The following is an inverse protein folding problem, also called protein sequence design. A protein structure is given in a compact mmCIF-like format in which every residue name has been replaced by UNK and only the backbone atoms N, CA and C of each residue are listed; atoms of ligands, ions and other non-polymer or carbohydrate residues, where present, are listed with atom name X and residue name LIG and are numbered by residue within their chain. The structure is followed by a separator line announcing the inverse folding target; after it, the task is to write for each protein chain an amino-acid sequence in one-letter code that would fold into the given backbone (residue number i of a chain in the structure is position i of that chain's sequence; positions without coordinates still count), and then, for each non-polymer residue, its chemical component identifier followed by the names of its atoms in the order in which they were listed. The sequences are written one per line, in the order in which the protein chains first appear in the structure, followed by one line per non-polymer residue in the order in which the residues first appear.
data_IF_404466188952
#
_entry.id   IF_404466188952
#
_cell.length_a   1.000
_cell.length_b   1.000
_cell.length_c   1.000
_cell.angle_alpha   90.00
_cell.angle_beta   90.00
_cell.angle_gamma   90.00
#
_symmetry.space_group_name_H-M   'P 1'
#
loop_
_entity.id
_entity.type
_entity.pdbx_description
1 polymer ?
#
# COMPACT_ATOMS: atom_id res chain seq x y z
N UNK A 1 26.83 -15.25 -1.39
CA UNK A 1 25.57 -14.94 -0.60
C UNK A 1 25.26 -13.54 -1.03
N UNK A 2 24.01 -13.66 -1.79
CA UNK A 2 23.67 -12.37 -2.06
C UNK A 2 23.23 -11.15 -0.99
N UNK A 3 23.49 -10.42 -1.53
CA UNK A 3 24.00 -9.44 -0.20
C UNK A 3 22.51 -8.29 -0.32
N UNK A 4 21.46 -8.81 0.31
CA UNK A 4 20.07 -7.82 -0.13
C UNK A 4 20.41 -6.81 0.97
N UNK A 5 19.73 -6.09 0.65
CA UNK A 5 19.57 -4.96 1.59
C UNK A 5 18.76 -4.08 2.12
N UNK A 6 18.09 -3.99 3.27
CA UNK A 6 17.06 -3.63 3.66
C UNK A 6 17.27 -1.69 4.24
N UNK A 7 16.21 -0.90 3.69
CA UNK A 7 16.17 0.53 3.51
C UNK A 7 15.11 0.98 4.77
N UNK A 8 15.83 1.84 5.75
CA UNK A 8 14.59 2.04 6.70
C UNK A 8 14.67 3.63 7.15
N UNK A 9 13.99 4.14 7.46
CA UNK A 9 14.22 5.49 8.06
C UNK A 9 14.15 5.54 9.46
N UNK A 10 15.06 5.94 9.84
CA UNK A 10 15.59 6.09 11.22
C UNK A 10 15.10 7.80 12.30
N UNK A 11 14.39 8.05 11.34
CA UNK A 11 13.86 9.41 11.43
C UNK A 11 12.19 9.70 11.18
N UNK A 12 11.82 11.50 11.14
CA UNK A 12 10.57 11.77 11.32
C UNK A 12 10.29 11.15 9.62
N UNK A 13 10.68 10.76 8.72
CA UNK A 13 10.05 10.81 7.31
C UNK A 13 11.27 11.14 5.74
N UNK A 14 11.09 12.45 6.37
CA UNK A 14 12.00 13.00 5.19
C UNK A 14 13.04 13.33 5.01
N UNK A 15 13.94 12.06 5.48
CA UNK A 15 15.46 11.73 5.48
C UNK A 15 16.14 12.09 4.21
N UNK A 16 15.20 11.39 2.97
CA UNK A 16 16.06 11.59 1.79
C UNK A 16 16.02 10.35 1.45
N UNK A 17 15.77 9.02 2.09
CA UNK A 17 15.18 7.67 1.50
C UNK A 17 15.58 7.68 -0.11
N UNK A 18 14.53 8.02 -0.41
CA UNK A 18 14.13 7.58 -2.35
C UNK A 18 15.53 7.99 -3.31
N UNK A 19 16.70 9.11 -2.55
CA UNK A 19 18.12 8.92 -3.27
C UNK A 19 18.99 8.06 -3.15
N UNK A 20 18.95 7.44 -1.61
CA UNK A 20 19.74 6.23 -1.21
C UNK A 20 19.40 4.51 -1.68
N UNK A 21 17.55 4.46 -1.96
CA UNK A 21 16.93 3.53 -2.49
C UNK A 21 17.04 3.58 -4.10
N UNK A 22 17.33 4.92 -4.70
CA UNK A 22 17.16 5.01 -6.49
C UNK A 22 18.88 4.35 -6.63
N UNK A 23 19.98 5.08 -6.01
CA UNK A 23 21.13 4.63 -6.02
C UNK A 23 21.60 3.16 -5.71
N UNK A 24 20.75 2.76 -4.80
CA UNK A 24 21.30 1.57 -4.74
C UNK A 24 20.04 0.03 -5.66
N UNK A 25 19.33 1.07 -6.23
CA UNK A 25 18.49 0.06 -7.52
C UNK A 25 19.30 -0.66 -8.48
N UNK A 26 20.26 0.29 -8.84
CA UNK A 26 20.82 0.28 -9.79
C UNK A 26 21.50 -1.08 -10.09
N UNK A 27 21.91 -1.88 -9.24
CA UNK A 27 22.71 -3.19 -8.57
C UNK A 27 21.81 -4.52 -8.16
N UNK A 28 20.42 -4.02 -8.19
CA UNK A 28 19.85 -5.13 -7.80
C UNK A 28 18.41 -5.43 -8.86
N UNK A 29 18.16 -6.84 -8.82
CA UNK A 29 16.95 -7.42 -9.79
C UNK A 29 15.49 -7.14 -9.36
N UNK A 30 15.56 -6.72 -8.21
CA UNK A 30 14.16 -6.52 -7.77
C UNK A 30 14.02 -5.29 -6.30
N UNK A 31 12.91 -4.51 -6.17
CA UNK A 31 12.74 -3.83 -5.01
C UNK A 31 11.29 -3.86 -4.59
N UNK A 32 11.68 -4.33 -3.24
CA UNK A 32 10.30 -5.32 -2.30
C UNK A 32 10.05 -3.44 -1.07
N UNK A 33 8.37 -3.18 -1.43
CA UNK A 33 7.65 -2.65 -0.70
C UNK A 33 7.18 -3.50 0.42
N UNK A 34 8.06 -3.45 1.55
CA UNK A 34 7.58 -4.79 2.83
C UNK A 34 6.14 -4.06 3.55
N UNK A 35 6.06 -3.10 3.98
CA UNK A 35 4.95 -2.49 4.70
C UNK A 35 4.47 -0.81 4.53
N UNK A 36 3.64 -0.48 5.38
CA UNK A 36 3.03 0.55 5.14
C UNK A 36 1.87 0.37 3.96
N UNK A 37 1.17 1.81 3.53
CA UNK A 37 -0.12 1.83 2.08
C UNK A 37 0.38 3.32 1.63
N UNK A 38 -0.36 3.10 0.83
CA UNK A 38 -0.42 4.73 -0.32
C UNK A 38 -0.24 5.99 0.70
N UNK A 39 -0.05 6.14 1.88
CA UNK A 39 0.12 7.21 3.32
C UNK A 39 1.87 7.74 2.93
N UNK A 40 2.32 7.24 2.84
CA UNK A 40 4.22 7.89 2.33
C UNK A 40 4.13 8.18 1.05
N UNK A 41 4.91 9.16 0.32
CA UNK A 41 5.22 9.83 -0.49
C UNK A 41 6.90 9.95 -1.34
N UNK A 42 7.08 9.60 -2.35
CA UNK A 42 8.36 9.46 -2.64
C UNK A 42 8.39 10.62 -3.95
N UNK A 43 9.01 11.39 -3.77
CA UNK A 43 8.99 12.17 -5.21
C UNK A 43 9.95 11.90 -6.48
N UNK A 44 9.75 11.34 -7.31
CA UNK A 44 10.69 11.42 -8.06
C UNK A 44 10.56 12.19 -9.37
N UNK A 45 11.74 12.49 -10.18
CA UNK A 45 12.23 13.61 -11.14
C UNK A 45 11.45 12.69 -12.68
N UNK A 46 10.90 12.57 -13.32
CA UNK A 46 10.89 11.66 -14.75
C UNK A 46 10.48 12.98 -15.99
N UNK A 47 11.54 12.45 -16.50
CA UNK A 47 11.74 13.23 -18.14
C UNK A 47 11.26 14.62 -17.65
N UNK A 48 12.08 15.34 -16.68
CA UNK A 48 11.97 16.87 -15.67
C UNK A 48 10.88 17.60 -15.06
N UNK A 49 9.59 16.17 -14.95
CA UNK A 49 8.49 16.36 -14.38
C UNK A 49 8.64 15.18 -13.06
N UNK A 50 7.93 16.33 -11.68
CA UNK A 50 8.03 15.50 -10.50
C UNK A 50 6.28 14.51 -10.74
N UNK A 51 6.90 13.41 -10.33
CA UNK A 51 5.93 12.54 -10.21
C UNK A 51 6.01 12.02 -8.53
N UNK A 52 5.23 11.84 -7.59
CA UNK A 52 5.22 10.90 -6.45
C UNK A 52 4.83 9.85 -6.37
N UNK A 53 5.55 8.69 -6.20
CA UNK A 53 5.03 7.01 -5.80
C UNK A 53 4.53 7.38 -4.71
N UNK A 54 3.64 6.34 -4.16
CA UNK A 54 3.26 6.32 -2.59
C UNK A 54 3.19 4.99 -2.06
N UNK A 55 2.90 3.82 -3.04
CA UNK A 55 2.33 2.68 -3.11
C UNK A 55 3.74 1.61 -3.81
N UNK A 56 3.89 2.32 -5.06
CA UNK A 56 4.73 1.50 -6.23
C UNK A 56 5.83 1.89 -5.40
N UNK A 57 6.94 0.79 -5.44
CA UNK A 57 8.23 0.56 -5.49
C UNK A 57 9.11 1.80 -5.94
N UNK A 58 10.15 2.34 -5.27
CA UNK A 58 11.25 2.92 -5.91
C UNK A 58 11.95 2.62 -7.22
N UNK A 59 12.09 1.19 -6.98
CA UNK A 59 12.66 0.40 -8.45
C UNK A 59 12.01 0.52 -9.81
N UNK A 60 10.75 1.18 -9.73
CA UNK A 60 10.05 1.34 -10.57
C UNK A 60 10.61 2.06 -12.34
N UNK A 61 11.55 3.17 -11.47
CA UNK A 61 12.26 3.77 -12.17
C UNK A 61 13.12 3.06 -13.13
N UNK A 62 13.80 1.86 -13.33
CA UNK A 62 14.52 0.98 -13.30
C UNK A 62 13.85 0.18 -14.23
N UNK A 63 14.47 -0.01 -15.66
CA UNK A 63 13.51 -1.23 -16.58
C UNK A 63 13.67 -2.37 -16.52
N UNK A 64 15.14 -2.23 -15.73
CA UNK A 64 15.55 -3.72 -15.44
C UNK A 64 15.35 -4.35 -14.08
N UNK A 65 14.30 -3.32 -13.48
CA UNK A 65 14.42 -4.17 -12.32
C UNK A 65 12.86 -4.13 -11.70
N UNK A 66 11.97 -5.64 -10.80
CA UNK A 66 10.90 -6.04 -10.79
C UNK A 66 10.85 -5.47 -9.67
N UNK A 67 9.04 -5.23 -9.67
CA UNK A 67 8.80 -4.43 -8.15
C UNK A 67 7.78 -5.09 -7.54
N UNK A 68 7.67 -5.51 -6.43
CA UNK A 68 7.68 -6.43 -5.21
C UNK A 68 6.37 -5.62 -4.01
N UNK A 69 5.31 -5.51 -4.03
CA UNK A 69 4.49 -5.19 -2.95
C UNK A 69 4.16 -6.59 -2.31
N UNK A 70 4.85 -6.30 -1.36
CA UNK A 70 5.25 -7.51 -0.24
C UNK A 70 4.06 -7.56 1.14
N UNK A 71 3.76 -9.22 1.40
CA UNK A 71 2.91 -9.32 2.29
C UNK A 71 2.38 -8.25 3.13
N UNK A 72 3.23 -7.59 4.04
CA UNK A 72 3.34 -6.27 4.96
C UNK A 72 2.63 -5.09 4.79
N UNK A 73 2.48 -5.00 3.00
CA UNK A 73 1.93 -3.46 2.76
C UNK A 73 0.58 -3.83 2.70
N UNK A 74 -0.10 -2.60 3.38
CA UNK A 74 -1.82 -2.84 2.67
C UNK A 74 -2.17 -1.91 1.79
N UNK A 75 -3.02 -2.61 0.31
CA UNK A 75 -2.96 -2.18 -0.87
C UNK A 75 -4.28 -1.74 -1.18
N UNK A 76 -4.89 -0.18 -1.37
CA UNK A 76 -5.83 0.61 -2.08
C UNK A 76 -5.39 -0.11 -3.91
N UNK A 77 -6.53 -0.66 -4.12
CA UNK A 77 -6.39 -0.83 -5.53
C UNK A 77 -6.80 0.36 -6.52
N UNK A 78 -7.67 1.67 -6.02
CA UNK A 78 -7.41 2.51 -7.01
C UNK A 78 -6.16 3.09 -6.87
N UNK A 79 -5.60 3.18 -5.52
CA UNK A 79 -4.80 4.46 -5.68
C UNK A 79 -3.09 3.43 -6.73
N UNK A 80 -3.19 2.39 -6.58
CA UNK A 80 -2.66 1.17 -7.29
C UNK A 80 -2.30 1.36 -8.96
N UNK A 81 -3.58 1.31 -9.35
CA UNK A 81 -3.82 1.71 -10.67
C UNK A 81 -3.75 2.98 -10.93
N UNK A 82 -4.32 3.91 -10.27
CA UNK A 82 -3.56 5.16 -10.54
C UNK A 82 -2.60 5.95 -10.25
N UNK A 83 -1.29 5.08 -9.65
CA UNK A 83 0.24 5.41 -9.65
C UNK A 83 0.82 4.46 -11.06
N UNK A 84 0.07 3.58 -11.09
CA UNK A 84 0.42 2.70 -13.40
C UNK A 84 0.17 4.15 -13.97
N UNK A 85 -0.97 4.42 -13.98
CA UNK A 85 -1.32 5.39 -14.91
C UNK A 85 -0.64 6.34 -15.36
N UNK A 86 -0.62 7.05 -13.94
CA UNK A 86 0.15 8.33 -14.07
C UNK A 86 2.07 7.82 -14.40
N UNK A 87 2.60 6.77 -14.12
CA UNK A 87 3.41 6.60 -14.60
C UNK A 87 3.93 6.48 -16.06
N UNK A 88 2.48 5.43 -16.51
CA UNK A 88 2.95 5.60 -18.15
C UNK A 88 2.13 6.89 -18.58
N UNK A 89 1.66 8.21 -18.15
CA UNK A 89 1.12 8.81 -18.68
C UNK A 89 2.49 9.81 -18.85
N UNK A 90 3.71 9.88 -18.18
CA UNK A 90 5.05 10.31 -17.28
C UNK A 90 5.78 9.44 -18.82
N UNK A 91 5.79 8.27 -19.51
CA UNK A 91 5.93 8.00 -20.11
C UNK A 91 6.93 6.46 -20.01
N UNK A 92 6.51 6.40 -18.60
CA UNK A 92 7.03 4.93 -17.81
C UNK A 92 6.02 3.92 -18.15
N UNK A 93 6.01 2.89 -18.96
CA UNK A 93 5.37 1.56 -19.19
C UNK A 93 5.92 0.83 -17.90
N UNK A 94 5.48 0.15 -17.43
CA UNK A 94 5.89 -0.36 -15.81
C UNK A 94 5.08 -1.88 -15.42
N UNK A 95 3.91 -1.24 -16.36
CA UNK A 95 2.47 -2.84 -15.36
C UNK A 95 3.04 -3.68 -15.61
N UNK A 96 4.00 -4.07 -16.17
CA UNK A 96 4.15 -5.45 -16.01
C UNK A 96 5.08 -6.10 -15.61
N UNK A 97 6.07 -5.26 -14.99
CA UNK A 97 7.04 -5.32 -13.70
C UNK A 97 6.66 -5.10 -11.91
N UNK A 98 5.17 -5.07 -11.66
CA UNK A 98 4.76 -4.54 -10.51
C UNK A 98 3.73 -5.59 -10.76
N UNK A 99 3.99 -5.96 -9.22
CA UNK A 99 3.79 -7.09 -8.92
C UNK A 99 3.48 -7.22 -7.09
N UNK A 100 1.86 -7.70 -6.75
CA UNK A 100 1.80 -7.41 -5.39
C UNK A 100 1.21 -9.23 -5.07
N UNK A 101 1.79 -9.15 -3.36
CA UNK A 101 1.27 -9.79 -2.63
C UNK A 101 -0.06 -10.47 -2.67
N UNK A 102 -1.18 -11.43 -2.81
CA UNK A 102 -2.11 -11.62 -2.54
C UNK A 102 -2.91 -11.82 -1.16
N UNK A 103 -1.34 -12.11 -0.46
CA UNK A 103 -1.65 -11.78 1.20
C UNK A 103 -1.78 -10.19 1.75
N UNK A 104 -1.63 -9.12 0.85
CA UNK A 104 -2.00 -7.55 0.91
C UNK A 104 -3.38 -7.39 1.63
N UNK A 105 -3.70 -7.14 2.44
CA UNK A 105 -5.00 -6.96 3.07
C UNK A 105 -5.24 -5.76 2.17
N UNK A 106 -6.73 -5.09 1.47
CA UNK A 106 -6.93 -4.21 0.92
C UNK A 106 -7.54 -2.87 1.78
N UNK A 107 -7.26 -1.80 1.09
CA UNK A 107 -7.66 -0.58 1.77
C UNK A 107 -8.79 -0.47 0.99
N UNK A 108 -9.77 -0.30 1.19
CA UNK A 108 -11.08 -0.07 0.89
C UNK A 108 -11.78 1.18 1.22
N UNK A 109 -13.07 1.52 0.94
CA UNK A 109 -13.77 2.94 0.98
C UNK A 109 -14.17 2.98 2.92
N UNK A 110 -14.73 1.93 3.12
CA UNK A 110 -15.33 2.02 4.51
C UNK A 110 -13.70 1.80 5.35
N UNK A 111 -12.89 1.92 5.34
CA UNK A 111 -11.43 2.12 5.97
C UNK A 111 -11.12 3.62 6.04
N UNK A 112 -11.44 4.34 4.78
CA UNK A 112 -11.06 5.68 4.68
C UNK A 112 -12.35 6.43 5.54
N UNK A 113 -13.48 5.73 5.56
CA UNK A 113 -14.44 6.64 6.25
C UNK A 113 -14.27 6.14 7.69
N UNK A 114 -13.78 5.42 8.05
CA UNK A 114 -13.39 5.16 9.40
C UNK A 114 -12.29 5.81 10.11
N UNK A 115 -11.14 5.94 9.22
CA UNK A 115 -10.30 7.12 9.62
C UNK A 115 -10.88 8.61 9.42
N UNK A 116 -11.56 9.10 8.85
CA UNK A 116 -11.98 10.28 9.11
C UNK A 116 -12.79 10.22 10.13
N UNK A 117 -13.63 9.34 10.42
CA UNK A 117 -14.80 9.46 11.54
C UNK A 117 -13.84 9.28 12.88
N UNK A 118 -13.18 8.75 13.28
CA UNK A 118 -12.34 8.50 14.53
C UNK A 118 -11.59 10.02 14.05
N UNK A 119 -10.71 10.23 13.95
CA UNK A 119 -9.97 11.79 13.75
C UNK A 119 -11.09 12.99 13.68
N UNK A 120 -12.07 12.95 13.17
CA UNK A 120 -13.69 14.42 13.59
C UNK A 120 -13.75 14.14 14.69
N UNK A 121 -13.93 12.57 15.31
CA UNK A 121 -14.44 12.34 16.61
C UNK A 121 -13.90 12.99 17.82
N UNK A 122 -12.21 12.92 17.65
CA UNK A 122 -11.05 12.95 18.35
C UNK A 122 -10.76 14.89 18.66
N UNK A 123 -11.26 15.79 17.67
CA UNK A 123 -11.63 17.25 17.63
C UNK A 123 -9.92 17.72 17.88
N UNK A 124 -9.97 18.27 19.07
CA UNK A 124 -8.41 18.93 19.16
C UNK A 124 -7.46 18.23 19.04
N UNK A 125 -8.02 16.76 19.75
CA UNK A 125 -7.00 15.59 19.99
C UNK A 125 -6.37 15.02 18.91
N UNK A 126 -6.74 15.42 17.71
CA UNK A 126 -6.23 14.80 16.03
C UNK A 126 -5.18 13.74 16.59
N UNK A 127 -5.28 12.81 15.88
CA UNK A 127 -3.68 12.12 15.64
C UNK A 127 -2.74 12.68 14.37
N UNK A 128 -3.61 12.99 13.52
CA UNK A 128 -3.28 13.74 12.19
C UNK A 128 -2.89 12.75 10.92
N UNK A 129 -3.84 11.67 11.18
CA UNK A 129 -3.55 10.54 10.06
C UNK A 129 -3.91 11.43 8.80
N UNK A 130 -3.21 10.75 7.47
CA UNK A 130 -3.59 10.99 6.33
C UNK A 130 -4.95 11.20 5.91
N UNK A 131 -5.49 10.16 6.60
CA UNK A 131 -7.23 10.24 6.09
C UNK A 131 -7.22 8.82 4.90
N UNK A 132 -6.58 8.06 4.90
CA UNK A 132 -6.30 7.24 3.84
C UNK A 132 -6.73 5.79 4.18
N UNK A 133 -7.08 5.63 5.57
CA UNK A 133 -7.76 4.66 5.77
C UNK A 133 -6.55 2.99 6.20
N UNK A 134 -5.29 3.83 6.43
CA UNK A 134 -3.90 2.84 6.32
C UNK A 134 -4.27 2.08 7.96
N UNK A 135 -4.28 2.84 8.93
CA UNK A 135 -4.57 2.26 10.19
C UNK A 135 -5.51 1.32 10.19
N UNK A 136 -7.06 1.77 10.07
CA UNK A 136 -7.88 0.44 9.99
C UNK A 136 -8.04 0.12 9.24
N UNK A 137 -6.72 -0.37 8.17
CA UNK A 137 -6.71 -1.72 7.37
C UNK A 137 -6.10 -2.52 8.10
N UNK A 138 -5.18 -2.30 8.57
CA UNK A 138 -3.89 -3.23 9.39
C UNK A 138 -5.00 -3.16 10.94
N UNK A 139 -5.75 -2.60 11.11
CA UNK A 139 -6.61 -3.33 12.36
C UNK A 139 -7.41 -4.34 11.73
N UNK A 140 -7.73 -4.25 10.76
CA UNK A 140 -8.59 -5.25 10.13
C UNK A 140 -7.87 -6.86 10.11
N UNK A 141 -6.47 -6.27 9.41
CA UNK A 141 -5.46 -7.75 9.47
C UNK A 141 -5.48 -7.89 10.89
N UNK A 142 -5.29 -7.38 11.87
CA UNK A 142 -4.81 -8.17 13.11
C UNK A 142 -6.24 -8.69 13.39
N UNK A 143 -7.42 -8.40 13.61
CA UNK A 143 -8.82 -8.43 13.88
C UNK A 143 -9.00 -9.97 12.99
N UNK A 144 -8.30 -10.26 12.21
CA UNK A 144 -8.38 -11.44 11.19
C UNK A 144 -9.71 -11.53 10.02
N UNK A 145 -10.10 -10.29 10.15
CA UNK A 145 -11.46 -9.83 8.95
C UNK A 145 -10.85 -9.06 8.01
N UNK A 146 -9.38 -9.07 7.51
CA UNK A 146 -8.88 -8.55 6.61
C UNK A 146 -9.79 -9.11 5.11
N UNK A 147 -9.36 -7.86 3.87
CA UNK A 147 -10.21 -8.66 2.87
C UNK A 147 -8.94 -8.25 1.99
N UNK A 148 -8.44 -9.21 1.52
CA UNK A 148 -7.41 -9.86 0.90
C UNK A 148 -6.86 -9.25 -0.95
N UNK A 149 -5.70 -8.73 -1.68
CA UNK A 149 -5.98 -8.93 -2.57
C UNK A 149 -6.12 -10.17 -3.79
N UNK A 150 -5.80 -11.54 -2.97
CA UNK A 150 -6.03 -12.28 -3.84
C UNK A 150 -7.25 -12.92 -3.47
N UNK A 151 -8.40 -12.18 -3.14
CA UNK A 151 -10.25 -11.80 -2.92
C UNK A 151 -10.69 -11.44 -4.06
N UNK A 152 -9.99 -10.49 -4.68
CA UNK A 152 -10.21 -9.90 -6.00
C UNK A 152 -10.29 -10.98 -7.43
N UNK A 153 -9.36 -12.13 -6.62
CA UNK A 153 -10.39 -13.01 -8.14
C UNK A 153 -11.34 -14.23 -7.78
N UNK A 154 -11.79 -13.90 -6.59
CA UNK A 154 -13.19 -14.53 -6.09
C UNK A 154 -14.13 -13.87 -5.61
N UNK A 155 -15.01 -13.14 -6.99
CA UNK A 155 -15.75 -12.02 -6.42
C UNK A 155 -17.12 -12.31 -5.60
N UNK A 156 -17.24 -13.28 -5.65
CA UNK A 156 -18.28 -13.59 -4.28
C UNK A 156 -17.81 -13.77 -3.16
N UNK A 157 -16.85 -14.36 -3.16
CA UNK A 157 -16.11 -14.06 -1.91
C UNK A 157 -15.62 -12.99 -1.65
N UNK A 158 -15.05 -12.39 -2.37
CA UNK A 158 -14.96 -10.61 -1.54
C UNK A 158 -15.70 -9.62 -1.46
N UNK A 159 -17.33 -10.20 -2.13
CA UNK A 159 -18.57 -9.57 -1.99
C UNK A 159 -18.98 -9.68 -0.31
N UNK A 160 -18.87 -11.44 -0.33
CA UNK A 160 -19.44 -11.67 1.59
C UNK A 160 -18.62 -11.17 2.82
N UNK A 161 -17.15 -10.97 2.20
CA UNK A 161 -16.56 -10.45 3.29
C UNK A 161 -16.56 -8.94 3.65
N UNK A 162 -16.83 -8.35 2.17
CA UNK A 162 -17.27 -6.89 2.53
C UNK A 162 -18.64 -6.71 3.11
N UNK A 163 -19.53 -7.20 2.93
CA UNK A 163 -21.06 -6.95 3.11
C UNK A 163 -21.05 -7.49 5.00
N UNK A 164 -19.94 -8.60 5.34
CA UNK A 164 -19.81 -9.04 6.87
C UNK A 164 -19.00 -7.54 7.59
N UNK A 165 -17.76 -7.35 6.78
CA UNK A 165 -17.56 -6.39 7.52
C UNK A 165 -17.91 -4.74 7.89
N UNK A 166 -18.71 -4.64 6.82
CA UNK A 166 -19.86 -3.28 6.76
C UNK A 166 -20.83 -3.60 7.88
N UNK A 167 -21.65 -4.68 8.17
CA UNK A 167 -22.27 -4.47 9.24
C UNK A 167 -21.75 -4.05 10.47
N UNK A 168 -20.25 -4.00 10.80
CA UNK A 168 -20.04 -3.51 12.12
C UNK A 168 -19.55 -2.18 11.84
N UNK A 169 -18.99 -2.09 10.69
CA UNK A 169 -18.20 -0.49 10.68
C UNK A 169 -19.70 0.10 10.13
N UNK A 170 -20.55 0.27 9.28
CA UNK A 170 -21.74 1.06 8.85
C UNK A 170 -22.41 1.44 10.25
N UNK A 171 -22.58 0.38 11.31
CA UNK A 171 -23.15 0.52 12.79
C UNK A 171 -22.11 1.65 13.81
N UNK A 172 -20.85 1.20 13.28
CA UNK A 172 -20.05 2.45 13.96
C UNK A 172 -20.18 3.56 13.22
N UNK A 173 -20.38 3.70 12.21
CA UNK A 173 -20.39 5.32 11.84
C UNK A 173 -21.66 6.10 12.22
N UNK A 174 -22.72 4.98 11.87
CA UNK A 174 -24.06 5.80 12.12
C UNK A 174 -24.07 5.87 13.23
N UNK A 175 -23.86 5.21 14.53
CA UNK A 175 -24.28 5.67 15.54
C UNK A 175 -23.23 5.79 16.82
N UNK A 176 -22.14 5.24 16.62
CA UNK A 176 -20.93 5.72 17.36
C UNK A 176 -20.38 7.18 16.74
N UNK A 177 -19.52 7.65 15.42
CA UNK A 177 -19.53 8.37 15.17
C UNK A 177 -20.52 9.20 14.42
N UNK A 178 -21.77 9.09 14.36
CA UNK A 178 -22.80 10.49 13.43
C UNK A 178 -22.06 10.56 12.21
N UNK A 179 -22.07 9.88 11.67
CA UNK A 179 -21.27 9.58 10.13
C UNK A 179 -21.68 9.10 9.53
N UNK A 180 -21.62 9.35 7.72
CA UNK A 180 -22.32 8.77 6.31
C UNK A 180 -22.37 7.31 6.39
N UNK A 181 -23.26 6.29 6.76
CA UNK A 181 -22.53 4.52 6.25
C UNK A 181 -22.13 4.87 4.94
N UNK A 182 -21.31 3.82 4.78
CA UNK A 182 -20.73 3.56 3.54
C UNK A 182 -21.57 2.66 2.46
N UNK A 183 -21.95 2.95 0.93
CA UNK A 183 -22.81 2.32 0.22
C UNK A 183 -21.99 0.71 -0.03
N UNK A 184 -22.18 -0.12 0.63
CA UNK A 184 -21.53 -1.39 0.44
C UNK A 184 -21.29 -1.97 -0.76
N UNK A 185 -22.65 -1.60 -1.91
CA UNK A 185 -22.66 -2.66 -3.20
C UNK A 185 -22.26 -1.84 -4.01
N UNK A 186 -22.24 -0.83 -4.11
CA UNK A 186 -21.23 0.22 -4.71
C UNK A 186 -19.49 0.14 -4.92
N UNK A 187 -19.26 -0.12 -3.11
CA UNK A 187 -17.92 -0.10 -3.41
C UNK A 187 -17.61 -1.33 -3.64
N UNK A 188 -18.67 -2.58 -3.62
CA UNK A 188 -17.85 -4.08 -4.13
C UNK A 188 -18.19 -3.75 -5.62
N UNK A 189 -19.05 -3.37 -6.41
CA UNK A 189 -19.07 -3.29 -8.04
C UNK A 189 -17.69 -1.94 -8.60
N UNK A 190 -17.55 -1.10 -7.64
CA UNK A 190 -16.44 -0.13 -8.12
C UNK A 190 -15.15 -0.71 -7.94
N UNK A 191 -14.79 -1.71 -6.78
CA UNK A 191 -13.41 -2.33 -6.73
C UNK A 191 -13.87 -3.75 -7.58
N UNK A 192 -14.32 -4.06 -7.68
CA UNK A 192 -14.36 -5.54 -8.78
C UNK A 192 -14.24 -5.02 -10.21
N UNK A 193 -14.69 -3.74 -10.33
CA UNK A 193 -14.60 -3.33 -11.79
C UNK A 193 -13.01 -2.87 -11.94
N UNK A 194 -11.96 -3.09 -11.08
CA UNK A 194 -10.30 -2.97 -10.98
C UNK A 194 -9.92 -4.10 -10.89
N UNK A 195 -10.65 -5.22 -11.03
CA UNK A 195 -9.86 -6.50 -10.74
C UNK A 195 -9.36 -6.89 -11.54
N UNK A 196 -9.77 -6.80 -12.98
CA UNK A 196 -9.12 -7.27 -14.17
C UNK A 196 -7.45 -7.14 -14.35
N UNK A 197 -7.32 -5.52 -13.98
CA UNK A 197 -5.95 -5.29 -13.96
C UNK A 197 -5.08 -5.68 -12.98
N UNK A 198 -5.74 -5.84 -11.42
CA UNK A 198 -4.66 -6.46 -10.04
C UNK A 198 -4.79 -7.75 -10.33
N UNK A 199 -5.64 -8.87 -10.76
CA UNK A 199 -5.47 -10.09 -10.60
C UNK A 199 -4.74 -10.61 -11.08
N UNK A 200 -4.31 -10.16 -12.22
CA UNK A 200 -2.64 -10.84 -13.15
C UNK A 200 -1.70 -10.31 -12.05
N UNK A 201 -1.23 -9.19 -11.95
CA UNK A 201 -0.52 -9.13 -10.71
C UNK A 201 -0.15 -9.65 -9.82
N UNK A 202 -1.23 -10.36 -9.48
CA UNK A 202 -1.16 -11.15 -7.74
C UNK A 202 0.09 -12.75 -8.02
N UNK A 203 1.13 -12.71 -7.07
CA UNK A 203 2.32 -13.50 -7.22
C UNK A 203 2.34 -13.96 -5.72
N UNK A 204 2.61 -15.28 -5.39
CA UNK A 204 3.51 -15.06 -4.31
C UNK A 204 4.22 -15.07 -4.09
N UNK A 205 4.85 -13.81 -3.42
CA UNK A 205 6.20 -12.98 -3.15
C UNK A 205 7.03 -13.60 -2.62
N UNK A 206 6.30 -14.47 -1.33
CA UNK A 206 7.99 -14.59 -0.43
C UNK A 206 8.26 -15.71 -1.05
N UNK A 207 7.51 -16.70 -2.12
CA UNK A 207 8.13 -17.48 -2.78
C UNK A 207 8.95 -17.60 -3.65
N UNK A 208 8.60 -16.31 -4.75
CA UNK A 208 9.31 -15.30 -5.63
C UNK A 208 10.74 -15.30 -4.96
N UNK A 209 10.86 -14.51 -4.03
CA UNK A 209 12.02 -13.88 -3.69
C UNK A 209 13.07 -15.56 -2.91
N UNK A 210 12.25 -15.97 -2.15
CA UNK A 210 13.16 -16.91 -2.00
C UNK A 210 13.89 -18.06 -2.67
N UNK A 211 12.66 -18.22 -3.63
CA UNK A 211 13.40 -18.78 -4.83
C UNK A 211 14.56 -18.13 -5.79
N UNK A 212 14.33 -16.79 -5.64
CA UNK A 212 15.22 -15.88 -6.83
C UNK A 212 16.79 -15.82 -5.70
N UNK A 213 16.68 -15.61 -4.70
CA UNK A 213 17.84 -15.50 -3.83
C UNK A 213 18.71 -16.49 -3.60
N UNK A 214 18.40 -17.55 -3.96
CA UNK A 214 19.16 -18.84 -3.90
C UNK A 214 19.41 -18.93 -4.82
N UNK A 215 19.07 -18.60 -6.37
CA UNK A 215 19.55 -18.63 -7.83
C UNK A 215 20.61 -17.26 -7.39
N UNK A 216 21.14 -16.08 -6.63
CA UNK A 216 21.62 -15.23 -6.49
C UNK A 216 21.03 -13.90 -7.02
N UNK A 217 19.89 -13.69 -7.27
CA UNK A 217 19.31 -12.30 -7.33
C UNK A 217 19.65 -11.54 -6.29
N UNK A 218 19.79 -10.36 -6.25
CA UNK A 218 19.76 -9.29 -4.92
C UNK A 218 18.53 -8.27 -4.79
N UNK A 219 18.08 -8.25 -3.68
CA UNK A 219 16.77 -7.49 -3.53
C UNK A 219 17.07 -6.30 -2.27
N UNK A 220 16.38 -5.18 -2.99
CA UNK A 220 16.43 -4.30 -2.00
C UNK A 220 15.05 -4.07 -1.52
N UNK A 221 15.00 -4.20 0.39
CA UNK A 221 13.77 -3.87 0.75
C UNK A 221 13.67 -2.36 1.25
N UNK A 222 12.74 -1.69 0.29
CA UNK A 222 12.15 -0.46 0.95
C UNK A 222 10.91 -0.29 2.18
N UNK A 223 11.30 0.30 2.87
CA UNK A 223 10.23 0.95 3.99
C UNK A 223 9.52 1.86 3.95
N UNK A 224 8.32 2.01 4.07
CA UNK A 224 7.55 2.75 3.47
C UNK A 224 7.99 4.26 4.51
N UNK A 225 8.05 4.07 5.79
CA UNK A 225 7.85 5.55 6.39
C UNK A 225 9.64 5.41 7.22
N UNK A 226 9.72 6.63 8.22
CA UNK A 226 10.29 6.40 9.36
C UNK A 226 10.15 5.70 10.44
N UNK A 227 11.34 5.12 11.08
CA UNK A 227 11.15 4.28 12.09
C UNK A 227 10.27 4.62 13.31
N UNK A 228 10.25 6.04 13.53
CA UNK A 228 9.46 6.93 14.73
C UNK A 228 8.08 7.20 14.46
N UNK A 229 7.96 7.23 12.60
CA UNK A 229 6.47 7.09 12.33
C UNK A 229 5.05 6.06 12.43
N UNK A 230 6.12 4.42 12.86
CA UNK A 230 5.35 2.75 12.96
C UNK A 230 5.43 2.98 14.40
N UNK A 231 5.97 3.40 15.09
CA UNK A 231 6.05 3.68 16.45
C UNK A 231 5.06 4.84 17.49
N UNK A 232 3.55 4.69 17.58
CA UNK A 232 3.29 6.17 17.78
C UNK A 232 3.60 6.63 19.38
N UNK A 233 5.21 6.78 19.43
CA UNK A 233 5.61 7.52 20.29
C UNK A 233 5.70 8.36 19.88
N UNK A 234 4.96 9.62 20.52
CA UNK A 234 4.76 10.80 20.72
C UNK A 234 4.53 12.19 20.00
N UNK A 235 4.22 13.11 20.75
CA UNK A 235 3.44 14.27 20.18
C UNK A 235 4.96 15.35 19.74
N UNK A 236 6.02 14.30 19.14
CA UNK A 236 7.44 15.52 18.76
C UNK A 236 7.08 14.98 17.22
N UNK A 237 5.64 15.38 16.46
CA UNK A 237 6.21 15.94 14.97
C UNK A 237 6.37 17.53 15.30
N UNK A 238 6.83 18.12 14.29
CA UNK A 238 6.73 19.82 14.44
C UNK A 238 6.03 20.06 13.73
#
# INVERSE_FOLDING_TARGET
MSKNVVVVGAQWGDEGKGKIVDWLTESVQGVVRFNGGHNAGHTLVINGQKTVLRLIPSGVMHPHVKCYIGNGAVVSPEAMLKEIDDLKAHGMDAEDRIFVSGQCPLVLPYHIALDHARENALGDKKIGTTGRGIGPAYEDKIARRAVHVRDLAEPKVFAEKVRENCKLINFLLANYYNSEPVDVEKMIEDTLAMAPRIVPKIRDISHILNTKMKEGEQFLYEGAQGLSLIHISEPTRP
#
